data_IF_799724668396
#
_entry.id   IF_799724668396
#
_cell.length_a   1.000
_cell.length_b   1.000
_cell.length_c   1.000
_cell.angle_alpha   90.00
_cell.angle_beta   90.00
_cell.angle_gamma   90.00
#
_symmetry.space_group_name_H-M   'P 1'
#
loop_
_entity.id
_entity.type
_entity.pdbx_description
1 polymer ?
#
# COMPACT_ATOMS: atom_id res chain seq x y z
N UNK A 1 33.20 -25.46 -35.03
CA UNK A 1 32.41 -26.69 -34.38
C UNK A 1 31.05 -25.77 -34.06
N UNK A 2 30.49 -24.54 -33.61
CA UNK A 2 29.18 -24.23 -33.57
C UNK A 2 28.91 -23.86 -34.94
N UNK A 3 29.66 -23.37 -35.80
CA UNK A 3 28.75 -23.47 -36.82
C UNK A 3 28.61 -24.03 -37.68
N UNK A 4 29.17 -25.58 -37.71
CA UNK A 4 28.99 -26.35 -38.54
C UNK A 4 27.40 -26.98 -38.10
N UNK A 5 27.63 -27.24 -37.10
CA UNK A 5 25.89 -27.83 -36.10
C UNK A 5 24.63 -27.00 -36.84
N UNK A 6 24.80 -25.22 -36.98
CA UNK A 6 23.94 -24.48 -37.50
C UNK A 6 23.61 -25.05 -39.02
N UNK A 7 24.96 -25.30 -39.63
CA UNK A 7 24.42 -25.27 -41.06
C UNK A 7 23.61 -26.75 -41.62
N UNK A 8 24.23 -27.98 -40.48
CA UNK A 8 23.16 -28.90 -40.90
C UNK A 8 22.03 -29.21 -40.34
N UNK A 9 21.13 -28.03 -39.65
CA UNK A 9 20.05 -28.28 -38.79
C UNK A 9 19.13 -27.80 -40.03
N UNK A 10 18.56 -29.16 -40.53
CA UNK A 10 17.21 -28.60 -41.27
C UNK A 10 16.07 -27.93 -40.59
N UNK A 11 15.78 -26.74 -42.44
CA UNK A 11 14.71 -25.35 -41.75
C UNK A 11 14.17 -25.38 -40.76
N UNK A 12 13.28 -26.24 -40.55
CA UNK A 12 12.02 -27.18 -39.39
C UNK A 12 12.79 -26.77 -38.10
N UNK A 13 14.04 -27.53 -37.91
CA UNK A 13 14.38 -27.29 -36.59
C UNK A 13 15.09 -25.92 -36.32
N UNK A 14 15.86 -25.36 -37.20
CA UNK A 14 16.35 -24.18 -36.96
C UNK A 14 14.90 -22.88 -36.75
N UNK A 15 13.58 -23.38 -37.17
CA UNK A 15 12.74 -22.51 -36.96
C UNK A 15 12.37 -22.62 -35.73
N UNK A 16 12.34 -23.83 -35.17
CA UNK A 16 11.63 -24.17 -33.83
C UNK A 16 12.44 -23.62 -32.57
N UNK A 17 13.80 -24.07 -33.10
CA UNK A 17 14.78 -23.21 -32.01
C UNK A 17 14.71 -21.68 -32.03
N UNK A 18 14.39 -21.09 -32.77
CA UNK A 18 13.91 -19.62 -32.88
C UNK A 18 12.74 -19.21 -32.18
N UNK A 19 11.82 -20.59 -32.31
CA UNK A 19 10.78 -20.02 -31.29
C UNK A 19 10.83 -20.32 -30.09
N UNK A 20 11.24 -21.27 -29.51
CA UNK A 20 11.90 -21.74 -28.16
C UNK A 20 12.50 -20.63 -27.78
N UNK A 21 13.69 -20.01 -28.45
CA UNK A 21 14.35 -18.62 -28.09
C UNK A 21 13.49 -17.89 -27.86
N UNK A 22 12.61 -17.52 -28.65
CA UNK A 22 12.16 -16.17 -28.33
C UNK A 22 11.07 -16.69 -26.86
N UNK A 23 10.63 -17.44 -27.05
CA UNK A 23 9.66 -17.96 -25.76
C UNK A 23 10.63 -18.06 -24.62
N UNK A 24 12.16 -18.45 -24.36
CA UNK A 24 12.91 -18.18 -23.63
C UNK A 24 13.07 -16.71 -23.26
N UNK A 25 13.07 -16.08 -24.20
CA UNK A 25 13.84 -14.33 -24.05
C UNK A 25 12.60 -13.90 -23.33
N UNK A 26 11.48 -14.05 -23.61
CA UNK A 26 9.95 -13.73 -23.08
C UNK A 26 9.77 -13.61 -21.59
N UNK A 27 10.16 -15.44 -21.62
CA UNK A 27 9.96 -15.78 -20.41
C UNK A 27 11.17 -15.19 -19.29
N UNK A 28 12.37 -14.88 -19.92
CA UNK A 28 13.16 -14.28 -19.16
C UNK A 28 13.14 -13.32 -18.48
N UNK A 29 12.57 -12.41 -19.28
CA UNK A 29 11.58 -10.70 -18.62
C UNK A 29 11.11 -11.10 -17.64
N UNK A 30 10.30 -11.96 -17.27
CA UNK A 30 9.22 -12.18 -16.30
C UNK A 30 10.41 -12.97 -14.84
N UNK A 31 11.07 -13.89 -14.90
CA UNK A 31 12.10 -14.49 -14.57
C UNK A 31 12.88 -13.35 -13.64
N UNK A 32 13.14 -12.13 -14.36
CA UNK A 32 13.91 -11.83 -13.84
C UNK A 32 13.67 -10.68 -12.74
N UNK A 33 12.48 -10.40 -12.71
CA UNK A 33 11.68 -9.65 -11.98
C UNK A 33 11.17 -10.68 -10.84
N UNK A 34 11.28 -11.54 -10.61
CA UNK A 34 10.74 -13.07 -9.99
C UNK A 34 12.24 -12.54 -9.11
N UNK A 35 13.40 -12.84 -9.73
CA UNK A 35 14.75 -13.05 -9.30
C UNK A 35 14.74 -11.83 -8.25
N UNK A 36 14.92 -10.65 -8.54
CA UNK A 36 14.55 -9.64 -7.84
C UNK A 36 13.80 -9.42 -6.37
N UNK A 37 12.60 -10.04 -6.90
CA UNK A 37 11.89 -10.04 -5.61
C UNK A 37 12.18 -11.01 -4.63
N UNK A 38 13.00 -11.83 -5.16
CA UNK A 38 13.71 -13.19 -4.40
C UNK A 38 14.40 -12.83 -3.01
N UNK A 39 15.47 -11.69 -4.06
CA UNK A 39 16.59 -10.85 -3.21
C UNK A 39 16.25 -10.05 -1.92
N UNK A 40 14.89 -9.60 -2.37
CA UNK A 40 14.38 -8.92 -1.35
C UNK A 40 13.40 -9.62 -0.22
N UNK A 41 13.33 -10.58 -0.60
CA UNK A 41 12.46 -11.82 0.65
C UNK A 41 14.25 -12.07 1.47
N UNK A 42 14.75 -12.96 0.34
CA UNK A 42 16.21 -13.30 1.48
C UNK A 42 16.74 -12.01 2.35
N UNK A 43 16.98 -10.63 2.04
CA UNK A 43 17.27 -9.20 2.69
C UNK A 43 16.37 -9.51 3.97
N UNK A 44 15.27 -9.29 3.65
CA UNK A 44 13.99 -9.69 4.72
C UNK A 44 14.10 -10.54 5.82
N UNK A 45 14.36 -11.71 5.04
CA UNK A 45 14.43 -12.91 6.06
C UNK A 45 15.65 -13.32 7.11
N UNK A 46 17.05 -12.51 6.26
CA UNK A 46 18.13 -12.13 7.59
C UNK A 46 18.44 -10.90 8.54
N UNK A 47 17.03 -10.29 8.23
CA UNK A 47 16.75 -9.13 9.28
C UNK A 47 15.74 -9.55 10.44
N UNK A 48 14.45 -10.56 9.53
CA UNK A 48 13.47 -10.94 10.39
C UNK A 48 14.44 -11.46 12.05
N UNK A 49 15.66 -12.30 12.43
CA UNK A 49 15.57 -12.89 13.42
C UNK A 49 16.50 -11.93 14.34
N UNK A 50 17.25 -11.03 13.36
CA UNK A 50 17.93 -9.70 14.30
C UNK A 50 16.92 -8.67 14.86
N UNK A 51 15.83 -8.21 13.67
CA UNK A 51 14.44 -7.29 14.70
C UNK A 51 13.81 -8.08 15.50
N UNK A 52 13.21 -9.27 15.42
CA UNK A 52 12.90 -10.28 16.64
C UNK A 52 13.56 -10.35 17.96
N UNK A 53 14.99 -10.89 17.58
CA UNK A 53 15.84 -10.68 18.75
C UNK A 53 15.79 -9.31 19.55
N UNK A 54 16.15 -7.85 18.36
CA UNK A 54 16.50 -6.76 19.00
C UNK A 54 15.00 -6.33 19.65
N UNK A 55 13.71 -6.14 19.03
CA UNK A 55 12.50 -6.02 19.95
C UNK A 55 11.12 -6.83 20.22
N UNK A 56 11.70 -7.89 20.54
CA UNK A 56 11.02 -8.63 20.82
C UNK A 56 11.60 -9.31 22.19
N UNK A 57 12.71 -9.12 22.06
CA UNK A 57 13.25 -9.89 23.08
C UNK A 57 13.27 -11.62 22.52
N UNK A 58 12.98 -12.09 21.85
CA UNK A 58 13.02 -13.45 21.38
C UNK A 58 14.83 -14.11 21.17
N UNK A 59 15.40 -14.92 22.00
CA UNK A 59 16.39 -15.38 21.68
C UNK A 59 16.39 -16.46 20.62
N UNK A 60 16.86 -16.28 19.78
CA UNK A 60 16.66 -16.65 18.05
C UNK A 60 18.32 -16.38 17.72
N UNK A 61 18.41 -17.77 17.46
CA UNK A 61 20.11 -18.38 17.09
C UNK A 61 20.04 -17.88 15.87
N UNK A 62 21.36 -17.04 15.37
CA UNK A 62 21.85 -16.12 14.38
C UNK A 62 22.70 -16.81 14.00
N UNK A 63 22.71 -18.38 13.63
CA UNK A 63 23.81 -19.04 13.31
C UNK A 63 23.36 -19.53 11.66
N UNK A 64 24.47 -19.42 11.22
CA UNK A 64 24.76 -20.20 9.92
C UNK A 64 23.48 -20.60 9.50
N UNK A 65 23.19 -22.44 9.95
CA UNK A 65 22.20 -23.10 9.51
C UNK A 65 21.12 -22.45 9.49
N UNK A 66 20.90 -21.30 11.16
CA UNK A 66 19.42 -21.14 11.44
C UNK A 66 19.50 -19.96 10.39
N UNK A 67 20.17 -19.35 9.86
CA UNK A 67 20.02 -18.01 8.93
C UNK A 67 19.57 -19.17 7.26
N UNK A 68 20.06 -19.97 7.24
CA UNK A 68 19.88 -20.37 5.76
C UNK A 68 17.97 -20.97 5.93
N UNK A 69 18.18 -21.15 7.16
CA UNK A 69 16.62 -22.24 7.58
C UNK A 69 15.14 -21.18 6.95
N UNK A 70 15.91 -19.76 7.89
CA UNK A 70 14.58 -18.62 7.57
C UNK A 70 14.44 -18.07 6.33
N UNK A 71 15.45 -18.07 5.08
CA UNK A 71 15.92 -17.85 3.77
C UNK A 71 15.16 -19.11 3.37
N UNK A 72 15.67 -19.77 3.69
CA UNK A 72 14.75 -21.08 2.70
C UNK A 72 13.25 -21.18 3.54
N UNK A 73 12.55 -20.80 4.53
CA UNK A 73 10.73 -20.26 5.19
C UNK A 73 10.78 -18.95 4.26
N UNK A 74 11.21 -18.02 4.13
CA UNK A 74 11.00 -17.06 3.48
C UNK A 74 10.90 -16.97 1.87
N UNK A 75 11.47 -18.05 0.96
CA UNK A 75 11.45 -18.17 -0.20
C UNK A 75 9.85 -19.60 -0.15
N UNK A 76 9.75 -20.26 0.78
CA UNK A 76 8.81 -21.24 0.91
C UNK A 76 7.53 -20.65 0.42
N UNK A 77 7.30 -19.70 1.52
CA UNK A 77 6.01 -18.66 1.77
C UNK A 77 5.83 -17.63 0.22
N UNK A 78 6.98 -16.99 -0.20
CA UNK A 78 6.89 -16.57 -1.33
C UNK A 78 6.35 -17.74 -2.28
N UNK A 79 6.57 -19.01 -2.55
CA UNK A 79 6.77 -19.66 -3.43
C UNK A 79 5.06 -20.17 -3.54
N UNK A 80 4.36 -20.50 -2.20
CA UNK A 80 3.31 -20.51 -1.89
C UNK A 80 1.99 -18.94 -2.59
N UNK A 81 2.75 -17.96 -1.92
CA UNK A 81 2.47 -16.42 -2.32
C UNK A 81 1.99 -16.83 -4.13
N UNK A 82 3.09 -17.31 -4.66
CA UNK A 82 3.29 -16.47 -6.05
C UNK A 82 1.93 -18.12 -6.61
N UNK A 83 2.43 -18.89 -6.33
CA UNK A 83 1.18 -20.09 -6.74
C UNK A 83 0.08 -19.90 -6.23
N UNK A 84 -0.63 -18.83 -5.19
CA UNK A 84 -1.71 -18.43 -5.07
C UNK A 84 -2.51 -17.27 -5.84
N UNK A 85 -1.50 -16.50 -6.40
CA UNK A 85 -1.46 -15.44 -7.56
C UNK A 85 -1.92 -16.11 -8.34
N UNK A 86 -1.61 -16.96 -8.88
CA UNK A 86 -1.55 -17.56 -10.38
C UNK A 86 -2.24 -17.92 -10.58
N UNK A 87 -3.52 -18.91 -9.88
CA UNK A 87 -4.52 -19.06 -9.58
C UNK A 87 -5.76 -18.47 -9.51
N UNK A 88 -5.44 -17.53 -8.68
CA UNK A 88 -6.40 -16.29 -8.67
C UNK A 88 -6.29 -15.19 -9.86
N UNK A 89 -4.93 -15.57 -10.43
CA UNK A 89 -4.71 -14.77 -11.83
C UNK A 89 -5.54 -15.74 -12.97
N UNK A 90 -5.49 -16.62 -12.97
CA UNK A 90 -6.30 -18.05 -14.14
C UNK A 90 -7.58 -17.52 -13.68
N UNK A 91 -8.73 -17.49 -12.77
CA UNK A 91 -9.36 -17.76 -11.99
C UNK A 91 -10.00 -16.47 -12.92
N UNK A 92 -9.22 -15.49 -11.78
CA UNK A 92 -9.98 -14.14 -12.61
C UNK A 92 -10.19 -13.79 -14.41
N UNK A 93 -9.04 -15.09 -15.02
CA UNK A 93 -9.47 -14.98 -16.25
C UNK A 93 -10.14 -15.60 -16.79
N UNK A 94 -11.28 -17.27 -16.22
CA UNK A 94 -12.34 -18.13 -16.84
C UNK A 94 -12.90 -17.15 -16.08
N UNK A 95 -13.60 -16.47 -14.81
CA UNK A 95 -14.49 -15.39 -14.66
C UNK A 95 -14.61 -14.70 -15.67
N UNK A 96 -13.66 -13.97 -16.72
CA UNK A 96 -13.89 -12.85 -17.56
C UNK A 96 -14.55 -13.52 -19.26
N UNK A 97 -14.00 -14.63 -19.18
CA UNK A 97 -14.13 -15.44 -20.22
C UNK A 97 -15.75 -15.52 -19.79
N UNK A 98 -16.03 -16.68 -18.99
CA UNK A 98 -17.19 -16.91 -18.71
C UNK A 98 -18.59 -15.65 -18.79
N UNK A 99 -18.37 -14.47 -18.20
CA UNK A 99 -18.70 -13.26 -18.62
C UNK A 99 -19.07 -12.99 -20.20
N UNK A 100 -18.45 -13.36 -20.83
CA UNK A 100 -18.08 -13.17 -22.37
C UNK A 100 -19.16 -13.55 -23.10
N UNK A 101 -18.91 -15.19 -22.84
CA UNK A 101 -19.66 -15.98 -23.30
C UNK A 101 -21.48 -15.70 -23.63
N UNK A 102 -22.11 -15.02 -24.49
CA UNK A 102 -23.85 -15.01 -24.10
C UNK A 102 -24.30 -15.86 -24.00
N UNK A 103 -24.94 -16.54 -22.48
CA UNK A 103 -25.41 -17.79 -22.16
C UNK A 103 -26.81 -17.72 -23.56
N UNK A 104 -27.10 -18.81 -23.80
CA UNK A 104 -27.81 -18.94 -25.12
C UNK A 104 -29.51 -18.26 -23.92
N UNK A 105 -29.97 -17.48 -24.90
CA UNK A 105 -30.95 -16.78 -23.74
C UNK A 105 -32.78 -18.01 -23.66
N UNK A 106 -32.51 -18.70 -22.34
CA UNK A 106 -33.71 -19.90 -22.36
C UNK A 106 -33.62 -20.02 -20.82
N UNK A 107 -34.50 -19.95 -20.28
CA UNK A 107 -35.15 -19.79 -18.56
C UNK A 107 -34.48 -18.69 -17.36
N UNK A 108 -35.55 -17.65 -17.43
CA UNK A 108 -35.74 -17.34 -16.27
C UNK A 108 -35.97 -18.29 -15.04
N UNK A 109 -35.56 -18.60 -14.33
CA UNK A 109 -35.76 -19.02 -12.36
C UNK A 109 -35.13 -17.96 -11.79
N UNK A 110 -36.07 -17.02 -11.44
CA UNK A 110 -36.50 -16.16 -10.54
C UNK A 110 -36.56 -16.47 -9.00
N UNK A 111 -35.75 -16.31 -8.38
CA UNK A 111 -35.87 -16.04 -6.49
C UNK A 111 -34.95 -17.16 -5.91
N UNK A 112 -33.80 -16.79 -5.70
CA UNK A 112 -34.04 -16.41 -3.90
C UNK A 112 -32.95 -15.02 -3.60
N UNK A 113 -33.43 -14.69 -3.22
CA UNK A 113 -33.12 -13.20 -2.52
C UNK A 113 -31.72 -13.02 -1.41
N UNK A 114 -30.67 -12.47 -2.30
CA UNK A 114 -29.69 -11.33 -2.48
C UNK A 114 -29.13 -10.98 -3.18
N UNK A 115 -29.54 -9.66 -3.27
CA UNK A 115 -29.05 -8.54 -4.25
C UNK A 115 -29.05 -7.78 -3.32
N UNK A 116 -28.24 -6.85 -3.04
CA UNK A 116 -27.84 -5.74 -3.84
C UNK A 116 -26.10 -6.16 -4.28
N UNK A 117 -25.67 -5.94 -5.41
CA UNK A 117 -24.45 -5.23 -6.47
C UNK A 117 -24.94 -3.81 -6.78
N UNK A 118 -24.07 -3.24 -7.17
CA UNK A 118 -23.95 -2.58 -8.30
C UNK A 118 -22.41 -2.09 -8.84
N UNK A 119 -21.38 -3.35 -7.98
CA UNK A 119 -19.98 -2.15 -8.54
C UNK A 119 -19.59 -1.99 -9.84
N UNK A 120 -20.31 -2.19 -10.64
CA UNK A 120 -20.03 -1.86 -12.03
C UNK A 120 -20.26 0.13 -12.18
N UNK A 121 -21.20 0.32 -11.07
CA UNK A 121 -21.52 1.56 -11.46
C UNK A 121 -20.54 2.43 -10.85
N UNK A 122 -19.94 2.05 -9.47
CA UNK A 122 -19.14 2.55 -8.92
C UNK A 122 -17.32 3.30 -9.25
N UNK A 123 -17.32 2.32 -10.30
CA UNK A 123 -16.43 2.71 -10.78
C UNK A 123 -15.59 3.67 -11.77
N UNK A 124 -17.25 3.79 -12.42
CA UNK A 124 -17.39 5.28 -13.28
C UNK A 124 -17.71 6.06 -12.37
N UNK A 125 -17.95 6.27 -10.94
CA UNK A 125 -18.66 6.73 -10.40
C UNK A 125 -17.26 7.72 -9.46
N UNK A 126 -16.06 6.49 -9.50
CA UNK A 126 -14.66 6.89 -8.65
C UNK A 126 -14.18 7.79 -10.18
N UNK A 127 -14.08 7.27 -11.37
CA UNK A 127 -13.32 8.19 -11.97
C UNK A 127 -13.80 9.87 -12.47
N UNK A 128 -15.65 9.84 -12.38
CA UNK A 128 -16.06 11.21 -12.47
C UNK A 128 -15.62 11.94 -10.93
N UNK A 129 -15.24 11.16 -9.95
CA UNK A 129 -14.76 12.06 -8.42
C UNK A 129 -13.25 12.37 -8.36
N UNK A 130 -12.95 11.46 -8.75
CA UNK A 130 -11.26 11.86 -9.21
C UNK A 130 -10.91 12.89 -9.96
N UNK A 131 -11.87 12.66 -11.35
CA UNK A 131 -11.82 14.11 -12.15
C UNK A 131 -12.32 15.16 -11.75
N UNK A 132 -12.88 15.70 -10.86
CA UNK A 132 -13.48 16.51 -9.80
C UNK A 132 -12.33 17.13 -8.73
N UNK A 133 -12.51 15.92 -8.19
CA UNK A 133 -11.20 16.22 -6.85
C UNK A 133 -10.26 17.14 -7.93
N UNK A 134 -9.74 16.45 -9.31
CA UNK A 134 -8.09 17.35 -9.45
C UNK A 134 -9.03 18.61 -10.16
N UNK A 135 -9.86 19.01 -10.58
CA UNK A 135 -10.89 19.69 -10.81
C UNK A 135 -10.39 20.92 -10.11
N UNK A 136 -11.03 20.26 -8.55
CA UNK A 136 -11.26 21.34 -7.53
C UNK A 136 -9.96 21.32 -6.88
N UNK A 137 -8.72 20.43 -7.20
CA UNK A 137 -7.48 21.24 -6.48
C UNK A 137 -6.52 21.97 -7.56
N UNK A 138 -6.73 22.17 -8.83
CA UNK A 138 -6.86 23.26 -9.78
C UNK A 138 -7.35 24.32 -9.57
N UNK A 139 -8.57 24.36 -8.94
CA UNK A 139 -8.99 25.51 -8.59
C UNK A 139 -8.57 25.91 -7.44
N UNK A 140 -8.51 25.65 -6.55
CA UNK A 140 -8.19 25.76 -5.51
C UNK A 140 -6.59 26.33 -4.83
N UNK A 141 -5.93 25.69 -6.13
CA UNK A 141 -4.23 26.64 -6.67
C UNK A 141 -4.39 27.73 -7.24
N UNK A 142 -4.97 27.80 -8.15
CA UNK A 142 -5.61 28.93 -8.74
C UNK A 142 -6.26 30.11 -7.83
N UNK A 143 -7.28 29.75 -6.66
CA UNK A 143 -7.38 30.62 -5.78
C UNK A 143 -6.04 30.86 -4.48
N UNK A 144 -5.53 29.90 -4.52
CA UNK A 144 -4.11 30.06 -3.26
C UNK A 144 -3.25 31.05 -4.08
N UNK A 145 -3.07 31.07 -5.33
CA UNK A 145 -2.01 31.62 -6.27
C UNK A 145 -2.65 33.02 -6.43
N UNK A 146 -3.90 33.24 -6.92
CA UNK A 146 -4.62 34.41 -7.01
C UNK A 146 -4.63 35.76 -5.59
N UNK A 147 -4.56 34.56 -4.72
CA UNK A 147 -4.70 35.14 -3.02
C UNK A 147 -3.59 35.62 -2.58
N UNK A 148 -2.55 34.63 -3.18
CA UNK A 148 -1.01 35.35 -2.66
C UNK A 148 -0.55 36.18 -3.52
N UNK A 149 -1.06 36.52 -4.63
CA UNK A 149 -0.89 37.83 -5.58
C UNK A 149 -1.73 39.02 -5.06
N UNK A 150 -2.97 39.04 -4.30
CA UNK A 150 -2.85 39.74 -3.43
C UNK A 150 -2.79 40.46 -2.58
N UNK A 151 -1.93 39.27 -1.53
CA UNK A 151 -1.35 39.49 -0.50
C UNK A 151 -0.19 40.19 -0.99
N UNK A 152 0.67 40.13 -2.46
CA UNK A 152 1.65 40.70 -2.70
C UNK A 152 0.98 42.46 -3.22
N UNK A 153 -0.14 42.77 -3.57
CA UNK A 153 -0.48 44.05 -3.55
C UNK A 153 -0.52 44.45 -2.09
N UNK A 154 0.83 45.63 -1.56
CA UNK A 154 0.78 45.80 -0.32
C UNK A 154 -0.46 46.43 0.69
N UNK A 155 -0.34 46.31 1.83
CA UNK A 155 -1.38 47.05 2.94
C UNK A 155 -0.82 48.37 2.37
N UNK A 156 -2.14 49.43 2.11
CA UNK A 156 -1.94 50.63 2.02
C UNK A 156 -1.27 51.61 2.78
N UNK A 157 -0.47 52.22 2.77
CA UNK A 157 0.48 53.04 4.00
C UNK A 157 -1.02 53.76 5.12
N UNK A 158 -1.77 53.58 4.85
CA UNK A 158 -3.16 54.29 5.50
C UNK A 158 -3.41 53.57 6.54
N UNK A 159 -3.12 51.86 6.56
CA UNK A 159 -3.91 51.33 8.06
C UNK A 159 -2.88 51.42 9.02
N UNK A 160 -1.42 51.87 9.07
CA UNK A 160 -0.88 51.82 10.03
C UNK A 160 -0.72 53.31 11.22
N UNK A 161 -1.57 53.97 10.26
CA UNK A 161 -1.68 55.18 11.45
C UNK A 161 -2.56 54.90 12.25
N UNK A 162 -3.55 54.12 11.72
CA UNK A 162 -5.07 53.54 12.66
C UNK A 162 -4.39 52.70 13.62
N UNK A 163 -3.43 51.91 13.78
CA UNK A 163 -3.16 50.54 14.15
C UNK A 163 -2.55 51.22 15.80
N UNK A 164 -1.41 52.63 15.93
CA UNK A 164 -0.91 53.24 16.89
C UNK A 164 -1.92 53.70 17.66
N UNK A 165 -2.98 53.89 17.50
CA UNK A 165 -4.13 54.53 17.86
C UNK A 165 -4.96 53.79 19.29
N UNK A 166 -4.85 52.52 18.98
CA UNK A 166 -5.44 51.53 19.96
C UNK A 166 -4.92 50.49 20.37
N UNK A 167 -3.89 51.12 21.56
CA UNK A 167 -2.85 50.07 21.76
C UNK A 167 -3.04 50.48 23.76
N UNK A 168 -4.29 50.22 24.29
CA UNK A 168 -3.87 50.73 26.01
C UNK A 168 -2.77 49.77 26.82
N UNK A 169 -2.30 50.59 27.54
CA UNK A 169 -1.05 50.70 28.50
C UNK A 169 -1.30 49.25 29.07
N UNK A 170 -0.23 49.17 29.36
CA UNK A 170 0.48 47.22 30.17
C UNK A 170 -0.38 47.06 31.41
N UNK A 171 -0.70 46.06 31.78
CA UNK A 171 -0.60 46.03 33.60
C UNK A 171 -0.14 44.36 33.86
N UNK A 172 0.72 44.66 35.12
CA UNK A 172 1.38 43.73 35.34
C UNK A 172 1.09 42.45 35.61
N UNK A 173 1.79 41.31 35.72
CA UNK A 173 2.09 39.66 36.24
C UNK A 173 1.78 39.82 37.75
N UNK A 174 0.78 38.86 38.46
CA UNK A 174 0.98 38.10 39.46
C UNK A 174 -0.54 37.57 39.65
N UNK A 175 -0.26 35.84 40.00
CA UNK A 175 -0.30 35.01 40.93
C UNK A 175 -0.13 34.08 40.96
N UNK A 176 1.07 33.06 41.14
CA UNK A 176 0.83 31.62 41.48
C UNK A 176 -0.48 31.26 42.15
N UNK A 177 -0.83 30.27 41.43
CA UNK A 177 -1.96 29.60 42.17
C UNK A 177 -1.39 27.88 42.96
N UNK A 178 -1.78 28.07 44.06
CA UNK A 178 -1.58 26.89 44.79
C UNK A 178 -3.01 25.46 44.62
N UNK A 179 -2.67 24.19 44.24
CA UNK A 179 -3.57 23.64 44.26
C UNK A 179 -4.31 23.48 45.74
N UNK A 180 -5.35 22.79 46.09
CA UNK A 180 -6.27 22.74 46.69
C UNK A 180 -6.41 21.34 47.16
N UNK A 181 -6.10 20.75 48.86
CA UNK A 181 -5.59 19.81 49.06
C UNK A 181 -6.87 18.61 49.19
N UNK A 182 -6.13 17.65 48.43
CA UNK A 182 -7.12 16.18 48.33
C UNK A 182 -7.64 15.66 49.64
N UNK A 183 -8.86 15.37 49.75
CA UNK A 183 -9.12 14.64 50.87
C UNK A 183 -8.74 13.16 50.40
N UNK A 184 -8.01 12.58 51.56
CA UNK A 184 -8.28 11.37 51.09
C UNK A 184 -9.34 10.19 52.11
N UNK A 185 -10.26 9.30 51.36
CA UNK A 185 -10.56 8.71 52.08
C UNK A 185 -10.45 7.35 52.48
N UNK A 186 -10.44 7.16 53.94
CA UNK A 186 -9.79 6.19 54.81
C UNK A 186 -10.55 4.98 54.49
N UNK A 187 -10.16 3.99 53.71
CA UNK A 187 -11.17 2.34 53.78
C UNK A 187 -10.73 1.89 55.13
N UNK A 188 -12.07 1.50 55.60
CA UNK A 188 -12.36 0.69 56.80
C UNK A 188 -12.05 -0.66 56.24
N UNK A 189 -10.72 -1.22 57.66
CA UNK A 189 -10.78 -2.73 57.70
C UNK A 189 -11.82 -3.26 57.70
N UNK A 190 -12.57 -4.08 57.65
CA UNK A 190 -13.04 -5.29 58.18
C UNK A 190 -12.14 -6.47 58.86
N UNK A 191 -12.60 -6.33 60.34
CA UNK A 191 -12.15 -7.50 60.72
C UNK A 191 -12.90 -8.43 60.70
N UNK A 192 -12.44 -9.99 60.39
CA UNK A 192 -12.73 -11.00 60.59
C UNK A 192 -12.63 -11.82 61.92
N UNK A 193 -13.65 -12.16 62.96
CA UNK A 193 -13.58 -12.69 63.90
C UNK A 193 -13.86 -13.81 63.75
N UNK A 194 -13.08 -14.59 64.58
CA UNK A 194 -13.46 -16.45 64.24
C UNK A 194 -14.70 -17.21 65.00
#
# INVERSE_FOLDING_TARGET
MAFEFLSNLNTTTAFLLLIIFILFVVSMKKAFSIILNAVWIVIAAILFPVVMNRFFGFDIPIDRDSMISFILLGLTVYFVYLVGKSIYKVLGMAEKAAKKVPLPRGEKKVKDEKEEKPVKTDKKREKELEEREKELQKKEQQIRFASAIQKKRRPSSWQKDYLELEAPKEKPKSSHITPLPVIEHKKKKKREED
#
